data_IF_760282980922
#
_entry.id   IF_760282980922
#
_cell.length_a   1.000
_cell.length_b   1.000
_cell.length_c   1.000
_cell.angle_alpha   90.00
_cell.angle_beta   90.00
_cell.angle_gamma   90.00
#
_symmetry.space_group_name_H-M   'P 1'
#
loop_
_entity.id
_entity.type
_entity.pdbx_description
1 polymer ?
#
# COMPACT_ATOMS: atom_id res chain seq x y z
N UNK A 1 -32.92 -33.17 -25.55
CA UNK A 1 -32.67 -32.85 -24.23
C UNK A 1 -31.34 -32.97 -24.19
N UNK A 2 -30.38 -32.16 -23.75
CA UNK A 2 -29.02 -32.92 -22.85
C UNK A 2 -28.20 -31.15 -23.62
N UNK A 3 -28.57 -30.20 -22.78
CA UNK A 3 -27.51 -29.20 -22.77
C UNK A 3 -26.66 -29.11 -21.49
N UNK A 4 -25.22 -29.76 -21.72
CA UNK A 4 -24.17 -30.19 -20.70
C UNK A 4 -22.83 -29.93 -21.55
N UNK A 5 -22.21 -29.30 -22.13
CA UNK A 5 -20.91 -28.10 -22.50
C UNK A 5 -21.12 -26.95 -22.20
N UNK A 6 -21.52 -26.47 -21.58
CA UNK A 6 -21.48 -24.85 -21.14
C UNK A 6 -20.34 -24.68 -20.15
N UNK A 7 -19.53 -24.54 -20.90
CA UNK A 7 -18.02 -23.60 -19.87
C UNK A 7 -19.38 -22.16 -19.15
N UNK A 8 -18.44 -22.44 -18.00
CA UNK A 8 -19.29 -21.06 -16.89
C UNK A 8 -18.53 -20.27 -18.02
N UNK A 9 -19.33 -19.32 -18.56
CA UNK A 9 -18.75 -18.19 -19.78
C UNK A 9 -18.23 -17.08 -18.31
N UNK A 10 -17.75 -17.12 -17.38
CA UNK A 10 -16.71 -15.83 -16.49
C UNK A 10 -16.93 -15.06 -17.52
N UNK A 11 -17.51 -13.39 -16.47
CA UNK A 11 -18.10 -12.23 -17.09
C UNK A 11 -17.10 -11.55 -17.90
N UNK A 12 -16.86 -11.20 -19.27
CA UNK A 12 -16.16 -10.92 -20.06
C UNK A 12 -15.37 -9.69 -19.24
N UNK A 13 -14.32 -9.64 -19.07
CA UNK A 13 -13.52 -8.57 -18.49
C UNK A 13 -13.87 -7.40 -19.46
N UNK A 14 -13.20 -6.26 -18.80
CA UNK A 14 -13.87 -4.97 -19.66
C UNK A 14 -12.60 -4.78 -20.19
N UNK A 15 -13.26 -4.56 -21.67
CA UNK A 15 -12.28 -4.19 -22.72
C UNK A 15 -12.71 -2.50 -22.86
N UNK A 16 -11.03 -1.99 -22.42
CA UNK A 16 -10.97 -0.52 -22.80
C UNK A 16 -10.32 -0.53 -24.16
N UNK A 17 -11.23 -0.20 -24.97
CA UNK A 17 -11.26 0.62 -26.13
C UNK A 17 -11.40 2.02 -26.27
N UNK A 18 -10.81 2.71 -27.24
CA UNK A 18 -10.96 3.72 -27.86
C UNK A 18 -12.22 4.39 -26.99
N UNK A 19 -13.46 3.72 -27.27
CA UNK A 19 -15.27 4.48 -27.32
C UNK A 19 -15.23 4.07 -25.79
N UNK A 20 -14.71 3.06 -25.36
CA UNK A 20 -14.97 2.97 -23.92
C UNK A 20 -14.27 3.51 -22.89
N UNK A 21 -13.43 4.38 -23.25
CA UNK A 21 -12.14 4.76 -22.41
C UNK A 21 -12.81 6.30 -22.63
N UNK A 22 -13.69 6.82 -23.18
CA UNK A 22 -14.11 8.05 -23.58
C UNK A 22 -15.29 8.07 -22.88
N UNK A 23 -16.37 7.03 -23.22
CA UNK A 23 -17.53 6.96 -22.06
C UNK A 23 -16.54 6.84 -20.75
N UNK A 24 -15.98 6.35 -19.96
CA UNK A 24 -15.71 6.00 -18.86
C UNK A 24 -15.11 7.54 -18.68
N UNK A 25 -14.36 8.32 -19.33
CA UNK A 25 -14.22 9.55 -18.93
C UNK A 25 -15.40 10.81 -18.85
N UNK A 26 -16.43 10.71 -19.29
CA UNK A 26 -17.19 11.75 -19.50
C UNK A 26 -18.50 11.23 -18.02
N UNK A 27 -18.61 9.82 -18.13
CA UNK A 27 -19.80 9.27 -17.18
C UNK A 27 -19.48 8.24 -16.18
N UNK A 28 -17.59 8.13 -15.77
CA UNK A 28 -17.43 8.12 -14.32
C UNK A 28 -16.95 6.18 -14.64
N UNK A 29 -17.10 5.64 -13.49
CA UNK A 29 -16.76 4.35 -13.75
C UNK A 29 -18.09 3.15 -13.65
N UNK A 30 -18.20 1.90 -14.31
CA UNK A 30 -19.55 1.59 -15.11
C UNK A 30 -19.98 1.30 -14.36
N UNK A 31 -21.63 1.75 -14.00
CA UNK A 31 -22.88 0.33 -12.99
C UNK A 31 -22.64 -0.80 -12.92
N UNK A 32 -22.41 -1.86 -13.63
CA UNK A 32 -22.46 -3.23 -13.81
C UNK A 32 -21.26 -3.94 -13.53
N UNK A 33 -20.15 -3.65 -12.69
CA UNK A 33 -19.27 -3.72 -12.80
C UNK A 33 -18.86 -4.69 -11.30
N UNK A 34 -19.41 -5.14 -10.33
CA UNK A 34 -19.05 -5.43 -8.91
C UNK A 34 -18.13 -6.25 -8.81
N UNK A 35 -18.42 -6.96 -9.80
CA UNK A 35 -17.29 -8.53 -9.66
C UNK A 35 -16.20 -7.97 -10.42
N UNK A 36 -15.88 -6.51 -11.15
CA UNK A 36 -14.56 -6.03 -11.48
C UNK A 36 -14.00 -4.82 -10.99
N UNK A 37 -14.19 -4.51 -9.55
CA UNK A 37 -14.20 -3.37 -8.65
C UNK A 37 -12.94 -4.36 -7.96
N UNK A 38 -11.72 -3.82 -8.01
CA UNK A 38 -10.23 -4.22 -7.24
C UNK A 38 -9.99 -3.64 -5.82
N UNK A 39 -10.98 -2.09 -5.88
CA UNK A 39 -10.46 -1.45 -4.77
C UNK A 39 -11.43 -0.20 -4.93
N UNK A 40 -11.74 0.49 -3.92
CA UNK A 40 -12.07 1.85 -3.48
C UNK A 40 -11.04 2.86 -2.54
N UNK A 41 -10.16 3.92 -2.90
CA UNK A 41 -10.06 4.62 -2.30
C UNK A 41 -10.34 6.13 -2.32
N UNK A 42 -9.50 7.27 -1.35
CA UNK A 42 -9.76 8.71 -1.26
C UNK A 42 -9.99 9.08 -2.50
N UNK A 43 -9.11 8.66 -3.57
CA UNK A 43 -8.87 9.06 -4.72
C UNK A 43 -9.96 8.57 -6.10
N UNK A 44 -10.53 7.50 -5.44
CA UNK A 44 -11.89 7.15 -6.72
C UNK A 44 -11.90 5.96 -6.42
N UNK A 45 -12.53 4.74 -8.24
CA UNK A 45 -12.78 3.54 -7.77
C UNK A 45 -11.04 2.70 -8.59
N UNK A 46 -10.79 1.66 -8.36
CA UNK A 46 -9.74 0.99 -9.11
C UNK A 46 -10.48 -0.41 -9.78
N UNK A 47 -10.37 -0.42 -11.25
CA UNK A 47 -11.34 -1.78 -11.52
C UNK A 47 -10.12 -2.56 -12.98
N UNK A 48 -10.69 -4.18 -12.65
CA UNK A 48 -9.92 -5.12 -13.38
C UNK A 48 -10.60 -4.70 -15.29
N UNK A 49 -9.45 -4.44 -16.10
CA UNK A 49 -9.67 -4.31 -17.61
C UNK A 49 -8.62 -4.67 -18.27
N UNK A 50 -8.93 -4.89 -19.34
CA UNK A 50 -7.89 -5.43 -20.93
C UNK A 50 -8.03 -4.07 -21.63
N UNK A 51 -6.55 -3.58 -21.88
CA UNK A 51 -6.01 -2.23 -22.57
C UNK A 51 -5.24 -3.20 -23.75
N UNK A 52 -5.11 -3.12 -25.10
CA UNK A 52 -4.24 -3.53 -26.03
C UNK A 52 -4.34 -4.77 -25.57
N UNK A 53 -5.14 -5.40 -25.55
CA UNK A 53 -4.91 -7.76 -25.47
C UNK A 53 -4.43 -7.42 -23.56
N UNK A 54 -3.65 -6.67 -23.06
CA UNK A 54 -3.17 -7.15 -21.64
C UNK A 54 -3.69 -6.95 -20.75
N UNK A 55 -4.16 -7.90 -19.45
CA UNK A 55 -4.87 -7.75 -18.60
C UNK A 55 -4.53 -6.13 -17.56
N UNK A 56 -4.68 -5.24 -17.40
CA UNK A 56 -4.11 -3.94 -16.54
C UNK A 56 -5.35 -3.67 -15.16
N UNK A 57 -4.79 -3.00 -14.68
CA UNK A 57 -5.69 -2.08 -13.39
C UNK A 57 -6.38 -0.95 -14.09
N UNK A 58 -7.16 -0.19 -13.95
CA UNK A 58 -7.80 1.15 -14.25
C UNK A 58 -8.24 2.11 -12.92
N UNK A 59 -7.68 3.08 -12.88
CA UNK A 59 -7.71 3.76 -11.54
C UNK A 59 -8.44 4.91 -11.83
N UNK A 60 -9.99 5.25 -11.83
CA UNK A 60 -10.96 6.22 -12.15
C UNK A 60 -11.34 7.12 -11.39
N UNK A 61 -11.02 7.83 -11.17
CA UNK A 61 -10.91 9.78 -10.60
C UNK A 61 -11.68 10.39 -11.39
N UNK A 62 -12.66 10.74 -9.64
CA UNK A 62 -13.48 11.98 -10.37
C UNK A 62 -12.81 13.41 -10.54
N UNK A 63 -13.03 13.88 -11.70
CA UNK A 63 -12.14 15.24 -11.70
C UNK A 63 -12.92 16.51 -11.79
N UNK A 64 -13.97 16.51 -11.46
CA UNK A 64 -15.23 17.86 -11.13
C UNK A 64 -14.21 18.71 -9.59
N UNK A 65 -13.46 18.40 -9.47
CA UNK A 65 -12.68 19.29 -7.97
C UNK A 65 -11.46 19.98 -8.38
N UNK A 66 -10.90 20.86 -8.47
CA UNK A 66 -9.50 21.46 -8.89
C UNK A 66 -8.64 20.68 -8.03
N UNK A 67 -8.44 20.10 -6.97
CA UNK A 67 -7.29 19.45 -5.98
C UNK A 67 -7.03 17.40 -6.81
N UNK A 68 -8.10 17.22 -7.32
CA UNK A 68 -8.15 15.92 -8.63
C UNK A 68 -7.28 16.15 -9.52
N UNK A 69 -7.44 17.45 -10.38
CA UNK A 69 -6.43 17.81 -11.43
C UNK A 69 -5.06 17.78 -11.20
N UNK A 70 -4.87 18.14 -10.14
CA UNK A 70 -3.16 18.33 -9.67
C UNK A 70 -2.94 16.92 -9.26
N UNK A 71 -3.59 15.82 -8.47
CA UNK A 71 -3.84 14.38 -8.61
C UNK A 71 -3.49 14.04 -9.56
N UNK A 72 -3.99 14.03 -10.42
CA UNK A 72 -4.02 13.29 -11.59
C UNK A 72 -2.88 13.74 -12.67
N UNK A 73 -2.25 15.21 -12.99
CA UNK A 73 -1.27 15.47 -13.20
C UNK A 73 0.12 14.47 -12.20
N UNK A 74 0.07 14.52 -11.21
CA UNK A 74 1.24 14.15 -10.83
C UNK A 74 1.38 12.32 -10.50
N UNK A 75 0.12 11.76 -10.84
CA UNK A 75 0.34 10.37 -11.96
C UNK A 75 1.01 10.48 -13.26
N UNK A 76 0.66 11.51 -13.62
CA UNK A 76 1.64 11.51 -15.15
C UNK A 76 3.10 11.34 -14.64
N UNK A 77 3.82 11.78 -13.81
CA UNK A 77 5.19 11.99 -13.01
C UNK A 77 6.19 10.92 -13.45
N UNK A 78 5.33 9.24 -13.39
CA UNK A 78 5.95 8.28 -13.63
C UNK A 78 5.54 7.69 -14.91
N UNK A 79 5.25 8.26 -15.55
CA UNK A 79 4.19 7.37 -16.95
C UNK A 79 5.50 7.60 -17.56
N UNK A 80 5.53 6.20 -18.12
CA UNK A 80 6.56 5.03 -18.81
C UNK A 80 7.86 4.59 -18.06
N UNK A 81 8.17 5.11 -16.92
CA UNK A 81 9.01 4.55 -15.85
C UNK A 81 8.70 2.64 -15.90
N UNK A 82 10.21 2.28 -15.60
CA UNK A 82 10.55 1.03 -15.16
C UNK A 82 11.10 0.71 -14.28
N UNK A 83 10.66 0.41 -13.28
CA UNK A 83 11.36 -0.23 -12.18
C UNK A 83 10.82 -1.54 -11.43
N UNK A 84 11.83 -2.26 -11.25
CA UNK A 84 11.18 -3.73 -10.96
C UNK A 84 10.06 -3.39 -9.39
N UNK A 85 10.53 -2.58 -8.39
CA UNK A 85 9.60 -2.17 -7.15
C UNK A 85 8.93 -1.05 -7.50
N UNK A 86 8.48 -0.40 -8.91
CA UNK A 86 7.42 0.81 -8.92
C UNK A 86 6.94 -0.20 -9.95
N UNK A 87 4.78 0.54 -9.62
CA UNK A 87 3.99 -0.33 -10.22
C UNK A 87 3.89 0.97 -11.49
N UNK A 88 3.79 -0.14 -12.64
CA UNK A 88 4.20 0.72 -14.15
C UNK A 88 2.77 1.56 -15.00
N UNK A 89 2.77 2.37 -14.88
CA UNK A 89 1.58 3.32 -15.45
C UNK A 89 2.01 3.32 -16.83
N UNK A 90 0.84 3.07 -17.69
CA UNK A 90 0.76 2.48 -19.05
C UNK A 90 0.04 3.96 -19.85
N UNK A 91 -0.41 4.25 -19.21
CA UNK A 91 -1.69 5.79 -19.69
C UNK A 91 -2.17 6.80 -18.88
N UNK A 92 -2.34 8.06 -19.00
CA UNK A 92 -2.88 8.61 -18.26
C UNK A 92 -3.94 9.29 -19.45
N UNK A 93 -5.72 10.14 -19.20
CA UNK A 93 -6.71 10.29 -20.05
C UNK A 93 -6.80 11.33 -18.44
N UNK A 94 -7.21 12.53 -18.90
CA UNK A 94 -7.89 13.51 -18.20
C UNK A 94 -8.99 14.16 -19.25
N UNK A 95 -10.21 14.33 -18.40
CA UNK A 95 -11.53 14.94 -19.38
C UNK A 95 -11.97 15.72 -18.21
N UNK A 96 -12.97 16.44 -18.38
CA UNK A 96 -13.48 17.37 -17.45
C UNK A 96 -13.87 16.79 -16.19
N UNK A 97 -14.82 15.79 -16.72
CA UNK A 97 -15.30 15.15 -15.72
C UNK A 97 -14.83 14.37 -14.83
N UNK A 98 -13.99 13.23 -15.26
CA UNK A 98 -13.25 12.22 -14.80
C UNK A 98 -11.90 12.12 -15.57
N UNK A 99 -10.64 11.24 -14.59
CA UNK A 99 -9.40 10.66 -15.30
C UNK A 99 -9.62 9.65 -14.47
N UNK A 100 -8.69 8.76 -15.80
CA UNK A 100 -8.00 7.53 -15.72
C UNK A 100 -6.74 7.09 -15.71
N UNK A 101 -5.97 6.58 -14.96
CA UNK A 101 -4.79 6.34 -15.02
C UNK A 101 -4.85 4.56 -15.03
N UNK A 102 -4.59 4.06 -16.55
CA UNK A 102 -4.26 2.79 -17.00
C UNK A 102 -2.78 2.05 -16.46
N UNK A 103 -2.39 1.31 -15.56
CA UNK A 103 -1.59 0.60 -15.07
C UNK A 103 -1.16 -0.68 -15.34
N UNK A 104 -0.07 -1.70 -14.82
CA UNK A 104 -0.17 -2.91 -14.59
C UNK A 104 -0.93 -3.14 -13.55
N UNK A 105 -1.66 -4.84 -13.99
CA UNK A 105 -2.70 -5.27 -13.26
C UNK A 105 -1.32 -6.51 -12.42
N UNK A 106 -1.30 -5.46 -10.18
CA UNK A 106 -0.39 -6.92 -9.71
C UNK A 106 -1.44 -7.05 -9.45
N UNK A 107 -1.22 -8.65 -9.59
CA UNK A 107 -2.26 -9.40 -8.67
C UNK A 107 -1.56 -10.16 -7.35
N UNK A 108 -1.83 -9.17 -6.11
CA UNK A 108 -2.14 -9.47 -5.31
C UNK A 108 -2.64 -8.34 -3.86
N UNK A 109 -2.06 -8.41 -2.92
CA UNK A 109 -2.85 -7.68 -1.52
C UNK A 109 -1.62 -6.42 -1.30
N UNK A 110 -2.55 -5.41 -1.51
CA UNK A 110 -1.27 -4.24 0.11
C UNK A 110 -1.07 -4.79 1.14
N UNK A 111 0.01 -3.98 1.22
CA UNK A 111 1.10 -4.59 2.97
C UNK A 111 -0.45 -3.96 4.06
N UNK A 112 -1.04 -3.19 4.06
CA UNK A 112 -2.42 -2.83 5.17
C UNK A 112 -3.43 -4.24 4.79
N UNK A 113 -3.35 -4.74 3.92
CA UNK A 113 -4.37 -5.85 3.67
C UNK A 113 -4.00 -7.19 4.37
N UNK A 114 -2.38 -7.33 4.21
CA UNK A 114 -1.23 -8.09 4.72
C UNK A 114 -1.36 -8.40 6.38
N UNK A 115 -1.18 -6.84 6.73
CA UNK A 115 -1.14 -6.54 7.87
C UNK A 115 -1.95 -6.86 8.74
N UNK A 116 -3.31 -7.02 8.40
CA UNK A 116 -4.79 -6.83 9.18
C UNK A 116 -4.98 -8.57 9.45
N UNK A 117 -4.11 -9.11 8.27
CA UNK A 117 -4.51 -10.98 8.57
C UNK A 117 -3.03 -11.67 9.15
N UNK A 118 -1.73 -11.18 8.98
CA UNK A 118 -0.51 -12.18 9.62
C UNK A 118 0.12 -11.16 10.03
N UNK A 119 0.88 -11.36 11.37
CA UNK A 119 2.17 -10.69 11.85
C UNK A 119 3.24 -11.03 10.88
N UNK A 120 4.31 -10.17 10.82
CA UNK A 120 5.34 -10.28 9.45
C UNK A 120 6.48 -10.28 10.51
N UNK A 121 7.16 -11.56 10.25
CA UNK A 121 8.76 -11.92 10.96
C UNK A 121 9.62 -10.92 9.82
N UNK A 122 10.56 -10.63 11.22
CA UNK A 122 11.51 -9.30 11.17
C UNK A 122 12.10 -10.35 9.56
N UNK A 123 12.86 -10.75 9.05
CA UNK A 123 13.05 -11.16 7.38
C UNK A 123 12.18 -10.27 6.82
N UNK A 124 10.66 -10.74 6.84
CA UNK A 124 9.80 -10.47 5.65
C UNK A 124 9.98 -8.71 5.87
N UNK A 125 10.01 -8.10 7.22
CA UNK A 125 9.78 -6.47 7.24
C UNK A 125 10.48 -6.31 6.45
N UNK A 126 11.75 -6.52 6.92
CA UNK A 126 12.95 -5.90 5.97
C UNK A 126 12.73 -6.28 4.55
N UNK A 127 13.07 -7.14 4.06
CA UNK A 127 12.78 -7.85 2.74
C UNK A 127 11.68 -6.66 1.91
N UNK A 128 10.77 -6.31 2.51
CA UNK A 128 9.22 -5.44 2.12
C UNK A 128 9.99 -3.97 1.84
N UNK A 129 10.74 -4.01 3.08
CA UNK A 129 11.97 -2.38 3.15
C UNK A 129 12.30 -2.37 2.05
N UNK A 130 13.60 -3.10 1.99
CA UNK A 130 14.55 -3.13 0.36
C UNK A 130 13.71 -2.91 -0.74
N UNK A 131 12.37 -3.52 -0.91
CA UNK A 131 12.42 -3.29 -1.96
C UNK A 131 11.04 -1.62 -2.50
N UNK A 132 11.14 -1.55 -1.23
CA UNK A 132 10.46 0.12 -0.72
C UNK A 132 11.09 1.25 -1.48
N UNK A 133 12.35 1.30 -0.40
CA UNK A 133 13.84 1.65 -0.47
C UNK A 133 14.19 1.78 -2.18
N UNK A 134 14.26 0.61 -2.94
CA UNK A 134 14.78 0.10 -4.15
C UNK A 134 13.93 1.77 -5.05
N UNK A 135 12.33 1.52 -4.73
CA UNK A 135 11.97 2.12 -5.63
C UNK A 135 11.80 3.83 -5.25
N UNK A 136 11.93 4.27 -3.82
CA UNK A 136 12.36 5.36 -3.93
C UNK A 136 13.62 6.35 -3.92
N UNK A 137 14.75 5.40 -3.73
CA UNK A 137 15.81 5.76 -4.71
C UNK A 137 15.76 5.96 -5.97
N UNK A 138 15.22 5.22 -6.68
CA UNK A 138 15.01 5.87 -8.22
C UNK A 138 14.40 6.51 -8.30
N UNK A 139 13.12 6.91 -7.45
CA UNK A 139 12.44 8.41 -7.58
C UNK A 139 13.39 9.60 -7.32
N UNK A 140 13.87 9.60 -6.27
CA UNK A 140 14.73 10.70 -5.79
C UNK A 140 15.94 10.80 -6.54
N UNK A 141 16.31 9.66 -6.80
CA UNK A 141 17.55 9.91 -8.83
C UNK A 141 16.76 10.86 -9.82
N UNK A 142 15.49 10.93 -10.05
CA UNK A 142 14.79 11.71 -10.72
C UNK A 142 14.12 12.85 -10.24
N UNK A 143 14.57 13.29 -9.46
CA UNK A 143 13.88 14.47 -8.52
C UNK A 143 12.57 14.86 -8.20
N UNK A 144 11.75 13.39 -7.85
CA UNK A 144 10.90 12.92 -7.67
C UNK A 144 10.11 12.38 -6.37
N UNK A 145 9.37 13.47 -5.62
CA UNK A 145 9.09 12.31 -4.04
C UNK A 145 8.29 12.23 -4.21
N UNK A 146 7.78 10.87 -3.11
CA UNK A 146 6.49 9.97 -3.50
C UNK A 146 5.45 10.85 -3.14
N UNK A 147 5.29 10.94 -1.27
CA UNK A 147 5.11 12.30 -0.16
C UNK A 147 3.71 11.48 0.32
N UNK A 148 3.34 9.97 -0.13
CA UNK A 148 2.12 9.13 0.36
C UNK A 148 2.85 7.59 0.78
N UNK A 149 3.82 7.33 1.00
CA UNK A 149 4.49 6.16 1.96
C UNK A 149 3.78 5.58 2.87
N UNK A 150 3.19 4.78 2.72
CA UNK A 150 2.10 3.96 3.49
C UNK A 150 1.86 2.32 2.99
N UNK A 151 1.51 1.25 4.20
CA UNK A 151 1.10 -0.05 3.98
C UNK A 151 0.12 -0.04 2.85
N UNK A 152 -1.19 0.94 2.97
CA UNK A 152 -1.52 0.79 1.62
C UNK A 152 -1.30 1.33 -0.12
N UNK A 153 -0.23 1.81 0.36
CA UNK A 153 0.06 2.12 -1.29
C UNK A 153 1.88 1.51 -1.65
N UNK A 154 1.81 0.19 -0.99
CA UNK A 154 2.67 -0.85 -0.95
C UNK A 154 1.92 -1.98 -1.58
N UNK A 155 2.33 -2.50 -2.75
CA UNK A 155 1.66 -3.61 -3.37
C UNK A 155 2.07 -4.98 -3.40
N UNK A 156 2.11 -6.04 -3.09
CA UNK A 156 3.00 -7.75 -2.63
C UNK A 156 1.98 -8.15 -3.68
N UNK A 157 2.61 -9.19 -4.22
CA UNK A 157 2.79 -10.05 -5.26
C UNK A 157 3.77 -11.08 -5.07
N UNK A 158 2.97 -12.37 -5.05
CA UNK A 158 3.98 -13.85 -5.76
C UNK A 158 5.26 -13.34 -6.40
N UNK A 159 6.34 -13.74 -6.61
CA UNK A 159 7.47 -13.67 -7.60
C UNK A 159 7.83 -15.49 -7.51
N UNK A 160 7.73 -15.65 -9.15
CA UNK A 160 8.65 -16.86 -9.27
C UNK A 160 9.94 -16.79 -8.04
N UNK A 161 10.74 -17.83 -7.94
CA UNK A 161 12.05 -18.37 -7.35
C UNK A 161 13.15 -17.50 -8.31
N UNK A 162 13.31 -16.76 -8.47
CA UNK A 162 14.38 -16.32 -9.37
C UNK A 162 15.08 -14.77 -8.86
N UNK A 163 14.32 -14.51 -7.52
CA UNK A 163 14.54 -13.40 -6.78
C UNK A 163 15.94 -13.43 -5.91
N UNK A 164 16.94 -12.86 -6.05
CA UNK A 164 18.05 -12.94 -5.12
C UNK A 164 18.45 -12.91 -4.05
N UNK A 165 17.14 -12.81 -3.41
CA UNK A 165 17.10 -12.50 -1.78
C UNK A 165 15.75 -13.91 -1.70
N UNK A 166 15.98 -14.73 -2.05
CA UNK A 166 15.37 -16.18 -1.86
C UNK A 166 14.00 -15.92 -1.31
N UNK A 167 13.21 -14.54 -1.76
CA UNK A 167 12.09 -14.79 -1.23
C UNK A 167 11.20 -14.80 -2.51
N UNK A 168 9.73 -15.55 -2.09
CA UNK A 168 8.74 -15.85 -3.01
C UNK A 168 8.04 -14.37 -3.78
N UNK A 169 8.07 -13.34 -2.98
CA UNK A 169 7.26 -12.33 -3.00
C UNK A 169 8.39 -10.98 -3.57
N UNK A 170 7.32 -10.40 -4.19
CA UNK A 170 7.97 -8.47 -4.76
C UNK A 170 6.77 -7.75 -4.26
N UNK A 171 7.66 -6.97 -4.00
CA UNK A 171 6.61 -5.22 -3.03
C UNK A 171 6.82 -4.10 -4.37
N UNK A 172 5.99 -3.89 -4.70
CA UNK A 172 5.91 -2.17 -5.86
C UNK A 172 5.18 -1.32 -4.93
N UNK A 173 5.57 -0.17 -4.76
CA UNK A 173 5.18 1.09 -4.20
C UNK A 173 3.90 1.43 -5.60
N UNK A 174 2.87 2.45 -5.07
CA UNK A 174 2.25 2.86 -6.07
C UNK A 174 1.29 3.70 -5.60
N UNK A 175 0.50 4.46 -6.56
CA UNK A 175 -0.25 6.06 -6.36
C UNK A 175 0.75 6.79 -6.32
N UNK A 176 1.51 7.38 -7.48
CA UNK A 176 2.15 8.91 -7.46
C UNK A 176 1.22 10.17 -7.39
N UNK A 177 -0.59 10.14 -7.10
CA UNK A 177 -1.19 11.31 -6.65
C UNK A 177 -0.49 12.21 -6.05
N UNK A 178 0.10 12.00 -5.14
CA UNK A 178 0.17 13.20 -3.87
C UNK A 178 1.64 13.55 -4.62
N UNK A 179 2.72 12.68 -5.26
CA UNK A 179 3.88 13.25 -5.73
C UNK A 179 4.16 14.93 -6.16
N UNK A 180 5.55 14.60 -5.87
CA UNK A 180 5.92 16.51 -6.03
C UNK A 180 7.52 16.42 -6.73
N UNK A 181 7.53 16.82 -8.09
CA UNK A 181 8.42 17.00 -8.37
C UNK A 181 9.74 18.02 -7.92
N UNK A 182 11.12 17.76 -7.36
CA UNK A 182 11.77 18.65 -6.91
C UNK A 182 12.66 19.29 -8.45
N UNK A 183 12.53 20.70 -8.21
CA UNK A 183 13.63 21.56 -9.70
C UNK A 183 14.95 21.22 -9.23
N UNK A 184 15.24 20.73 -10.76
CA UNK A 184 16.84 20.54 -11.14
C UNK A 184 17.60 21.76 -10.35
N UNK A 185 17.06 23.26 -10.35
CA UNK A 185 17.94 24.31 -9.38
C UNK A 185 17.88 24.23 -7.97
N UNK A 186 17.36 23.34 -7.08
CA UNK A 186 16.70 23.35 -5.90
C UNK A 186 16.38 22.02 -5.59
N UNK A 187 17.18 21.04 -4.30
CA UNK A 187 17.25 20.58 -3.85
C UNK A 187 16.27 20.17 -3.00
N UNK A 188 15.39 21.49 -2.82
CA UNK A 188 14.33 21.62 -2.41
C UNK A 188 12.82 22.22 -2.99
N UNK A 189 11.58 21.92 -2.56
CA UNK A 189 10.32 22.75 -2.91
C UNK A 189 9.52 23.12 -1.53
N UNK A 190 8.70 24.24 -2.00
CA UNK A 190 7.95 24.30 -0.90
C UNK A 190 6.22 23.50 -0.80
N UNK A 191 6.04 23.20 0.80
CA UNK A 191 5.17 22.29 0.81
C UNK A 191 3.78 22.76 0.61
N UNK A 192 2.83 21.93 -0.02
CA UNK A 192 1.39 22.44 -0.31
C UNK A 192 0.86 20.63 1.12
N UNK A 193 0.00 20.30 1.23
CA UNK A 193 -0.49 19.98 2.51
C UNK A 193 -1.17 18.96 1.68
N UNK A 194 0.13 17.55 1.11
CA UNK A 194 -0.38 15.95 0.68
C UNK A 194 -0.10 15.07 1.02
N UNK A 195 -0.64 13.99 0.71
CA UNK A 195 -0.83 12.87 1.37
C UNK A 195 -1.42 12.27 2.42
N UNK A 196 -0.87 11.29 3.66
CA UNK A 196 -1.91 10.78 4.72
C UNK A 196 -1.28 11.72 5.97
N UNK A 197 -1.88 12.68 6.43
CA UNK A 197 -1.66 13.13 7.60
C UNK A 197 -0.89 12.55 8.81
N UNK A 198 -1.46 11.15 8.90
CA UNK A 198 -0.69 10.17 9.65
C UNK A 198 0.95 9.72 9.62
N UNK A 199 1.09 9.96 8.34
CA UNK A 199 2.55 9.21 7.82
C UNK A 199 3.63 10.63 7.63
N UNK A 200 3.15 11.97 7.65
CA UNK A 200 3.67 12.66 6.62
C UNK A 200 4.86 13.25 8.01
N UNK A 201 5.94 13.82 7.57
CA UNK A 201 6.99 14.43 8.13
C UNK A 201 6.35 15.84 8.46
N UNK A 202 6.83 16.48 9.40
CA UNK A 202 6.76 17.33 10.11
C UNK A 202 7.21 19.03 9.58
N UNK A 203 7.87 18.70 8.66
CA UNK A 203 8.23 20.07 7.57
C UNK A 203 7.27 19.76 6.95
N UNK A 204 6.22 18.58 5.94
CA UNK A 204 5.62 18.69 5.31
C UNK A 204 4.04 19.42 5.73
N UNK A 205 4.13 19.35 7.07
CA UNK A 205 2.89 19.49 7.97
C UNK A 205 3.30 20.74 8.33
N UNK A 206 4.55 21.40 8.12
CA UNK A 206 4.39 23.23 8.19
C UNK A 206 4.70 23.87 7.15
N UNK A 207 4.32 22.82 5.58
CA UNK A 207 4.73 23.55 4.21
C UNK A 207 5.98 24.26 4.04
N UNK A 208 7.18 23.28 5.15
CA UNK A 208 8.76 24.16 4.63
C UNK A 208 8.94 23.19 3.52
N UNK A 209 10.59 23.18 2.84
CA UNK A 209 11.35 23.29 1.98
C UNK A 209 11.29 21.21 2.01
N UNK A 210 10.55 20.74 1.12
CA UNK A 210 10.72 19.12 1.10
C UNK A 210 11.63 18.87 0.71
N UNK A 211 12.71 17.53 1.01
CA UNK A 211 13.70 16.86 0.46
C UNK A 211 13.41 15.21 0.33
N UNK A 212 13.83 14.44 -0.06
CA UNK A 212 13.94 12.75 -0.02
C UNK A 212 13.67 12.32 1.44
N UNK A 213 14.30 13.15 2.29
CA UNK A 213 14.05 12.82 3.79
C UNK A 213 12.65 12.66 4.52
N UNK A 214 11.54 13.62 3.31
CA UNK A 214 10.37 13.31 3.74
C UNK A 214 9.18 11.96 3.53
N UNK A 215 10.30 11.31 2.36
CA UNK A 215 10.03 9.88 1.71
C UNK A 215 10.36 8.75 2.91
N UNK A 216 11.15 9.09 3.54
CA UNK A 216 12.11 8.97 4.49
C UNK A 216 11.60 8.62 5.98
N UNK A 217 10.70 9.91 6.21
CA UNK A 217 10.55 9.86 7.64
C UNK A 217 8.63 8.95 7.28
N UNK A 218 8.01 9.62 6.53
CA UNK A 218 7.19 8.34 6.03
C UNK A 218 7.00 6.70 5.86
N UNK A 219 8.51 6.54 5.42
CA UNK A 219 8.84 5.11 5.42
C UNK A 219 8.87 4.70 7.26
N UNK A 220 9.78 5.32 8.01
CA UNK A 220 9.84 4.75 9.42
C UNK A 220 8.58 4.63 10.33
N UNK A 221 7.51 5.42 9.64
CA UNK A 221 5.82 5.43 10.16
C UNK A 221 5.64 3.98 9.90
N UNK A 222 5.79 3.74 8.35
CA UNK A 222 5.53 2.13 7.67
C UNK A 222 6.27 1.25 8.36
N UNK A 223 7.60 1.34 8.84
CA UNK A 223 8.68 0.63 9.54
C UNK A 223 7.66 0.04 11.23
N UNK A 224 7.23 0.71 11.37
CA UNK A 224 6.78 0.69 12.79
C UNK A 224 5.51 0.28 12.18
N UNK A 225 4.94 0.93 11.90
CA UNK A 225 3.35 0.37 11.78
C UNK A 225 3.52 -1.39 11.11
N UNK A 226 4.05 -1.89 10.21
CA UNK A 226 4.93 -3.36 9.98
C UNK A 226 4.74 -4.45 10.98
N UNK A 227 5.19 -3.61 12.28
CA UNK A 227 5.91 -4.36 13.61
C UNK A 227 4.91 -4.39 14.31
N UNK A 228 3.97 -3.30 14.96
CA UNK A 228 2.94 -3.20 15.65
C UNK A 228 1.56 -3.62 15.16
N UNK A 229 1.37 -3.39 14.08
CA UNK A 229 0.17 -3.42 13.15
C UNK A 229 -0.92 -2.38 13.71
N UNK A 230 -0.86 -1.73 14.28
CA UNK A 230 -1.79 -0.80 14.66
C UNK A 230 -1.59 0.59 13.72
N UNK A 231 -3.01 1.43 13.63
CA UNK A 231 -2.96 2.76 12.41
C UNK A 231 -1.65 3.64 13.53
N UNK A 232 -0.99 4.62 12.96
CA UNK A 232 -0.31 5.19 13.80
C UNK A 232 -0.98 6.54 14.34
N UNK A 233 -0.74 6.57 15.19
CA UNK A 233 -1.54 7.92 16.69
C UNK A 233 -3.03 7.31 16.52
N UNK A 234 -3.37 5.91 16.60
CA UNK A 234 -4.95 5.65 16.28
C UNK A 234 -5.48 6.27 17.71
N UNK A 235 -4.73 6.69 18.89
CA UNK A 235 -5.29 7.38 20.37
C UNK A 235 -5.81 8.81 19.77
N UNK A 236 -5.58 9.42 19.01
CA UNK A 236 -5.60 10.73 18.29
C UNK A 236 -7.08 10.51 17.43
N UNK A 237 -8.17 11.35 17.71
CA UNK A 237 -9.38 11.39 17.00
C UNK A 237 -9.37 11.51 15.56
N UNK A 238 -8.03 12.81 15.53
CA UNK A 238 -8.52 13.40 14.23
C UNK A 238 -7.01 14.12 14.09
N UNK A 239 -7.45 14.10 12.16
CA UNK A 239 -5.61 14.10 11.99
C UNK A 239 -5.27 15.68 11.89
N UNK A 240 -6.07 16.60 12.69
CA UNK A 240 -5.32 18.21 12.79
C UNK A 240 -4.51 17.90 14.21
N UNK A 241 -5.02 16.84 15.01
CA UNK A 241 -4.50 16.61 16.10
C UNK A 241 -3.14 16.11 16.39
N UNK A 242 -3.29 15.15 15.34
CA UNK A 242 -1.84 14.31 14.82
C UNK A 242 -1.01 15.73 14.44
N UNK A 243 -1.41 16.36 13.23
CA UNK A 243 -0.68 17.33 12.71
C UNK A 243 0.17 17.79 13.84
N UNK A 244 -1.00 18.37 14.87
CA UNK A 244 -0.25 19.54 15.61
C UNK A 244 0.77 18.59 16.72
N UNK A 245 0.45 17.25 17.35
CA UNK A 245 1.39 16.99 18.01
C UNK A 245 2.61 16.60 17.70
N UNK A 246 2.61 16.27 16.40
CA UNK A 246 3.77 15.67 15.52
C UNK A 246 4.69 17.20 15.75
N UNK A 247 4.03 18.23 15.26
CA UNK A 247 4.92 19.81 14.85
C UNK A 247 5.37 19.92 16.44
N UNK A 248 4.15 20.02 17.06
CA UNK A 248 4.79 21.26 18.36
C UNK A 248 5.24 20.62 19.00
N UNK A 249 4.88 19.36 19.50
CA UNK A 249 5.67 18.23 20.65
C UNK A 249 6.16 16.94 20.35
N UNK A 250 6.59 17.08 19.36
CA UNK A 250 7.78 16.18 18.67
C UNK A 250 7.20 14.61 18.58
N UNK A 251 5.54 14.33 18.28
CA UNK A 251 5.01 13.41 19.09
C UNK A 251 5.20 12.32 17.67
N UNK A 252 5.85 10.76 17.90
CA UNK A 252 6.27 9.81 17.59
C UNK A 252 5.02 8.69 17.91
N UNK A 253 4.65 7.90 16.75
CA UNK A 253 3.93 6.66 17.09
C UNK A 253 4.74 5.96 18.08
N UNK A 254 3.90 5.60 19.67
CA UNK A 254 5.05 5.22 20.93
C UNK A 254 4.31 3.84 20.67
N UNK A 255 5.29 2.45 20.61
CA UNK A 255 4.13 0.77 21.01
C UNK A 255 3.38 1.44 21.95
N UNK A 256 3.41 2.21 22.94
CA UNK A 256 2.81 2.52 24.59
C UNK A 256 2.71 1.16 25.48
N UNK A 257 3.54 1.46 26.35
CA UNK A 257 3.59 0.33 27.49
C UNK A 257 1.95 0.84 28.52
N UNK A 258 1.43 -0.46 28.41
CA UNK A 258 0.35 -0.59 29.34
C UNK A 258 -0.25 0.49 30.63
N UNK A 259 -0.95 1.68 30.39
CA UNK A 259 -1.31 2.13 31.16
C UNK A 259 -0.98 2.07 32.70
N UNK A 260 -0.39 2.47 32.87
CA UNK A 260 -0.26 2.68 34.63
C UNK A 260 -1.47 2.72 35.40
N UNK A 261 -2.44 1.63 35.79
CA UNK A 261 -3.83 1.96 36.61
C UNK A 261 -3.91 3.28 37.34
N UNK A 262 -4.49 4.31 36.86
CA UNK A 262 -4.79 5.32 37.70
C UNK A 262 -5.57 4.97 39.35
N UNK A 263 -4.72 4.42 39.90
CA UNK A 263 -5.18 4.31 41.27
C UNK A 263 -6.73 4.85 41.34
N UNK A 264 -8.49 4.07 41.77
CA UNK A 264 -8.97 4.47 42.04
C UNK A 264 -9.92 4.79 41.45
N UNK A 265 -10.61 3.86 40.37
CA UNK A 265 -12.22 3.49 40.32
C UNK A 265 -12.66 2.47 39.92
N UNK A 266 -13.52 1.49 39.82
CA UNK A 266 -13.90 0.18 39.69
C UNK A 266 -13.53 -0.29 38.34
N UNK A 267 -13.82 -1.39 37.71
CA UNK A 267 -13.24 -1.65 36.58
C UNK A 267 -15.15 -2.07 35.82
N UNK A 268 -14.36 -1.00 34.91
CA UNK A 268 -15.76 -1.37 33.63
C UNK A 268 -14.83 -2.22 32.58
N UNK A 269 -15.03 -3.71 32.09
CA UNK A 269 -14.50 -4.01 31.33
C UNK A 269 -15.62 -3.96 30.27
N UNK A 270 -14.47 -2.86 28.97
CA UNK A 270 -15.08 -2.16 27.65
C UNK A 270 -14.59 -4.01 27.09
N UNK A 271 -15.54 -4.75 27.27
CA UNK A 271 -15.76 -5.62 26.17
C UNK A 271 -15.74 -5.02 24.06
N UNK A 272 -14.99 -5.31 23.53
CA UNK A 272 -15.18 -5.43 22.73
C UNK A 272 -16.12 -4.94 21.60
N UNK A 273 -16.81 -3.86 21.07
CA UNK A 273 -17.76 -3.49 20.46
C UNK A 273 -17.62 -3.05 19.03
N UNK A 274 -17.25 -4.25 18.33
CA UNK A 274 -17.67 -4.74 16.90
C UNK A 274 -18.16 -5.74 16.51
N UNK A 275 -19.90 -5.71 16.69
CA UNK A 275 -20.60 -6.33 15.91
C UNK A 275 -21.91 -5.68 16.18
N UNK A 276 -22.43 -5.21 15.08
CA UNK A 276 -24.07 -5.01 15.19
C UNK A 276 -24.82 -4.16 13.64
N UNK A 277 -24.68 -5.30 12.39
CA UNK A 277 -25.12 -4.94 11.87
C UNK A 277 -25.09 -6.67 11.09
N UNK A 278 -25.94 -7.76 11.87
CA UNK A 278 -26.25 -8.34 11.04
C UNK A 278 -27.64 -8.50 10.19
N UNK A 279 -27.31 -8.72 8.69
CA UNK A 279 -28.49 -9.14 7.89
C UNK A 279 -28.17 -10.54 8.00
N UNK A 280 -29.28 -11.32 8.91
CA UNK A 280 -29.32 -12.28 9.04
C UNK A 280 -30.00 -13.60 7.61
N UNK A 281 -28.96 -14.25 7.16
CA UNK A 281 -29.30 -15.08 6.63
C UNK A 281 -28.87 -16.83 7.52
N UNK A 282 -29.70 -16.84 8.16
CA UNK A 282 -29.15 -18.63 8.86
C UNK A 282 -29.90 -19.25 8.10
N UNK A 283 -29.45 -20.41 7.48
CA UNK A 283 -29.55 -21.87 7.63
C UNK A 283 -27.74 -22.53 7.70
N UNK A 284 -28.56 -23.57 8.65
CA UNK A 284 -27.29 -24.25 9.97
C UNK A 284 -26.95 -25.71 8.85
N UNK A 285 -26.23 -26.52 9.84
CA UNK A 285 -24.40 -26.60 9.13
C UNK A 285 -24.85 -28.24 8.66
N UNK A 286 -23.46 -28.55 8.70
CA UNK A 286 -22.91 -29.67 8.57
C UNK A 286 -22.47 -30.91 7.60
N UNK A 287 -21.39 -31.14 7.38
CA UNK A 287 -20.26 -32.05 7.17
C UNK A 287 -20.27 -31.90 5.32
N UNK A 288 -18.61 -31.67 5.23
CA UNK A 288 -17.75 -32.79 5.16
C UNK A 288 -16.09 -32.27 5.01
N UNK A 289 -15.01 -32.11 6.10
CA UNK A 289 -13.81 -32.32 5.74
C UNK A 289 -13.85 -33.91 5.16
N UNK A 290 -13.03 -33.88 4.20
CA UNK A 290 -12.61 -35.43 4.04
C UNK A 290 -12.98 -36.28 2.55
N UNK A 291 -12.35 -36.40 2.27
CA UNK A 291 -12.46 -37.13 0.82
C UNK A 291 -12.86 -36.01 -0.27
N UNK A 292 -11.37 -36.10 -1.63
CA UNK A 292 -10.45 -36.91 -2.69
C UNK A 292 -9.71 -36.75 -3.09
N UNK A 293 -8.33 -37.50 -3.28
CA UNK A 293 -7.10 -37.45 -3.44
C UNK A 293 -6.66 -37.97 -5.12
N UNK A 294 -5.65 -37.03 -5.40
CA UNK A 294 -4.58 -37.27 -6.52
C UNK A 294 -5.45 -36.86 -7.89
N UNK A 295 -5.13 -35.93 -8.88
CA UNK A 295 -4.44 -36.57 -10.01
C UNK A 295 -3.39 -35.34 -10.31
N UNK A 296 -2.39 -35.53 -11.07
CA UNK A 296 -1.72 -34.66 -12.08
C UNK A 296 -1.64 -34.19 -12.81
N UNK A 297 -1.55 -32.77 -13.44
CA UNK A 297 -0.24 -32.57 -14.51
C UNK A 297 -0.62 -30.96 -14.60
N UNK A 298 0.59 -30.34 -14.59
CA UNK A 298 1.09 -29.43 -14.78
C UNK A 298 0.65 -28.61 -16.18
N UNK A 299 -0.03 -27.72 -16.46
CA UNK A 299 0.02 -26.67 -17.66
C UNK A 299 0.52 -25.02 -17.01
N UNK A 300 1.67 -24.34 -17.40
CA UNK A 300 1.53 -23.00 -17.92
C UNK A 300 0.56 -22.57 -16.30
N UNK A 301 1.10 -22.21 -15.25
CA UNK A 301 0.53 -21.67 -13.90
C UNK A 301 0.06 -20.27 -14.13
N UNK A 302 -1.10 -20.44 -14.22
CA UNK A 302 -2.05 -19.33 -13.66
C UNK A 302 -1.77 -18.99 -12.39
N UNK A 303 -1.38 -17.69 -12.05
CA UNK A 303 -1.23 -17.06 -10.74
C UNK A 303 -2.52 -17.23 -10.20
N UNK A 304 -3.03 -17.90 -9.07
CA UNK A 304 -4.27 -18.23 -8.45
C UNK A 304 -4.39 -16.92 -7.79
N UNK A 305 -5.56 -16.32 -7.83
CA UNK A 305 -5.84 -15.22 -7.35
C UNK A 305 -6.37 -15.12 -5.65
N UNK A 306 -6.07 -16.55 -5.29
CA UNK A 306 -6.66 -16.84 -4.03
C UNK A 306 -5.21 -17.05 -2.82
N UNK A 307 -4.52 -16.82 -3.35
CA UNK A 307 -3.46 -17.17 -2.38
C UNK A 307 -2.86 -16.38 -0.95
N UNK A 308 -3.54 -17.41 0.02
CA UNK A 308 -4.02 -16.28 1.57
C UNK A 308 -2.05 -15.96 1.98
N UNK A 309 -2.28 -14.71 2.57
CA UNK A 309 -0.93 -14.44 3.30
C UNK A 309 -0.44 -14.90 3.90
N UNK A 310 -1.36 -15.93 4.95
CA UNK A 310 -0.73 -16.53 5.96
C UNK A 310 0.49 -17.47 5.68
N UNK A 311 0.21 -18.30 4.14
CA UNK A 311 1.22 -19.22 3.80
C UNK A 311 2.22 -18.22 2.94
N UNK A 312 1.65 -17.60 2.68
CA UNK A 312 2.77 -16.52 1.97
C UNK A 312 4.33 -15.89 3.34
N UNK A 313 3.91 -16.06 4.00
CA UNK A 313 4.34 -14.95 5.32
C UNK A 313 5.16 -16.07 6.29
N UNK A 314 5.26 -17.59 6.03
CA UNK A 314 5.17 -18.85 6.99
C UNK A 314 6.57 -18.70 7.66
N UNK A 315 6.04 -18.27 9.14
CA UNK A 315 7.47 -18.22 9.91
C UNK A 315 7.89 -19.63 10.32
N UNK A 316 8.77 -20.27 9.32
CA UNK A 316 9.31 -21.35 9.78
C UNK A 316 10.07 -21.19 11.36
N UNK A 317 10.49 -22.08 11.97
CA UNK A 317 10.26 -22.27 13.37
C UNK A 317 12.06 -21.52 14.07
N UNK A 318 11.84 -20.03 13.49
CA UNK A 318 12.96 -19.26 13.72
C UNK A 318 12.49 -18.23 15.12
N UNK A 319 13.06 -18.89 16.28
CA UNK A 319 13.28 -18.11 17.44
C UNK A 319 13.39 -16.80 16.89
N UNK A 320 12.62 -15.65 17.55
CA UNK A 320 13.08 -14.12 17.56
C UNK A 320 14.09 -13.99 17.97
N UNK A 321 14.89 -13.35 17.43
CA UNK A 321 16.02 -13.02 17.85
C UNK A 321 16.04 -11.09 18.31
N UNK A 322 16.18 -11.32 19.55
CA UNK A 322 15.45 -9.76 20.50
C UNK A 322 16.59 -8.54 20.21
N UNK A 323 18.05 -9.17 20.08
CA UNK A 323 19.13 -7.79 19.72
C UNK A 323 18.81 -7.54 18.16
N UNK A 324 18.53 -8.33 17.20
CA UNK A 324 17.84 -8.43 15.41
C UNK A 324 16.68 -7.37 15.86
N UNK A 325 15.52 -6.92 16.99
CA UNK A 325 14.30 -6.90 16.37
C UNK A 325 14.71 -5.19 17.18
N UNK A 326 15.45 -4.95 18.21
CA UNK A 326 16.08 -4.01 18.83
C UNK A 326 16.58 -3.22 17.61
N UNK A 327 17.57 -3.80 17.10
CA UNK A 327 18.34 -2.87 16.10
C UNK A 327 17.11 -2.57 14.90
N UNK A 328 16.39 -2.98 14.37
CA UNK A 328 14.98 -2.89 13.43
C UNK A 328 14.44 -1.73 14.70
N UNK A 329 13.94 -1.91 15.46
CA UNK A 329 13.50 -0.39 16.12
C UNK A 329 14.54 0.50 16.05
N UNK A 330 15.98 0.52 16.21
CA UNK A 330 16.51 1.85 16.11
C UNK A 330 16.69 2.24 14.63
N UNK A 331 16.22 1.52 13.81
CA UNK A 331 16.22 2.36 12.04
C UNK A 331 15.27 2.57 12.28
N UNK A 332 14.03 2.26 12.37
CA UNK A 332 12.47 3.32 12.09
C UNK A 332 12.94 4.37 13.51
N UNK A 333 13.62 4.38 14.17
CA UNK A 333 13.69 5.74 14.93
C UNK A 333 14.26 6.75 14.66
N UNK A 334 15.13 5.88 13.60
CA UNK A 334 16.42 7.20 13.25
C UNK A 334 15.57 7.72 12.02
N UNK A 335 14.66 7.15 10.78
CA UNK A 335 13.74 7.53 9.51
C UNK A 335 12.89 8.56 10.06
N UNK A 336 12.61 8.55 11.13
CA UNK A 336 11.32 9.74 11.69
C UNK A 336 12.12 10.91 12.83
N UNK A 337 13.25 11.10 12.84
CA UNK A 337 14.09 12.46 13.90
C UNK A 337 13.50 13.26 12.91
N UNK A 338 13.37 14.50 13.79
CA UNK A 338 13.03 15.76 13.59
C UNK A 338 13.72 16.67 12.97
N UNK A 339 14.69 16.69 12.83
CA UNK A 339 15.59 17.70 12.05
C UNK A 339 15.81 16.28 10.86
N UNK A 340 15.22 16.80 9.43
CA UNK A 340 15.22 16.47 8.53
C UNK A 340 17.19 15.84 7.99
N UNK A 341 17.52 16.73 7.92
CA UNK A 341 19.05 16.31 7.98
C UNK A 341 19.82 15.31 8.44
N UNK A 342 18.97 14.94 9.86
CA UNK A 342 19.73 13.66 10.72
C UNK A 342 19.62 12.39 10.46
N UNK A 343 18.22 12.55 9.10
CA UNK A 343 17.53 11.22 8.78
C UNK A 343 18.32 10.26 7.80
N UNK A 344 18.77 9.03 7.81
CA UNK A 344 19.53 8.51 6.94
C UNK A 344 19.05 8.61 5.42
N UNK A 345 20.10 8.76 4.93
CA UNK A 345 20.02 8.44 2.92
C UNK A 345 18.98 6.76 2.98
N UNK A 346 18.63 6.75 1.74
CA UNK A 346 18.00 5.24 1.23
C UNK A 346 19.56 3.91 1.35
N UNK A 347 20.93 4.89 0.78
CA UNK A 347 21.59 3.82 0.80
C UNK A 347 22.33 3.41 1.90
N UNK A 348 22.45 4.48 2.91
CA UNK A 348 22.48 3.72 4.42
C UNK A 348 21.71 3.01 5.04
N UNK A 349 20.31 3.37 4.98
CA UNK A 349 19.16 2.29 5.29
C UNK A 349 19.56 0.87 4.63
N UNK A 350 19.72 1.01 3.25
CA UNK A 350 19.40 -0.22 2.43
C UNK A 350 20.64 -1.19 3.81
N UNK A 351 22.00 -0.78 4.00
CA UNK A 351 23.05 -1.65 4.54
C UNK A 351 22.78 -2.21 5.83
N UNK A 352 22.34 -1.13 6.61
CA UNK A 352 21.92 -1.49 8.10
C UNK A 352 20.53 -2.40 7.88
N UNK A 353 19.44 -2.77 6.85
CA UNK A 353 18.49 -3.59 7.24
C UNK A 353 19.21 -4.85 6.69
N UNK A 354 20.51 -4.68 5.59
CA UNK A 354 21.12 -6.19 5.49
C UNK A 354 21.63 -6.54 6.49
N UNK A 355 21.91 -6.35 6.98
CA UNK A 355 22.77 -6.58 8.70
C UNK A 355 21.76 -7.17 9.76
N UNK A 356 20.35 -6.83 9.24
CA UNK A 356 19.50 -7.54 10.01
C UNK A 356 18.71 -9.30 9.55
N UNK A 357 19.22 -9.24 8.49
CA UNK A 357 19.51 -10.90 7.45
C UNK A 357 20.15 -12.07 8.17
#
# INVERSE_FOLDING_TARGET
>A
MSTLLRMPQNESELILNAPKRKEILKEGPPRNIRNNILGKGAYGTVIKAVYKGKSVAVKIVNNLDDCNHQTMRNESHVLGWRHINIIRIFKVEISMNFAIVIMERFLGHCLQQVLNCTELPLKHRVYITLDVLAALMYCHKRNLLHMDVKPQNVMITWANNENPLNKCYTCKLCDFGSSVKISEQTTTTKGIIKGTVRYMAPEALKEEYLTSSADIYSLGITLWQMKYRRLPYHWLECNEMVAYQVVKNNLRPTAWPSRKPINNSPSLSYQCFWSKTLVDFSENPSKSAQNIIKASKTPLGTLDESLDPETMFQAGNATVNPIKEQKYDDLYIRCWHNDCSRRPSGEVLTKDLKELL
#
